data_IF_921802939960
#
_entry.id   IF_921802939960
#
_cell.length_a   1.000
_cell.length_b   1.000
_cell.length_c   1.000
_cell.angle_alpha   90.00
_cell.angle_beta   90.00
_cell.angle_gamma   90.00
#
_symmetry.space_group_name_H-M   'P 1'
#
loop_
_entity.id
_entity.type
_entity.pdbx_description
1 polymer ?
#
# COMPACT_ATOMS: atom_id res chain seq x y z
N UNK A 1 -12.86 16.76 3.83
CA UNK A 1 -13.09 16.40 5.61
C UNK A 1 -12.10 14.98 5.19
N UNK A 2 -10.91 15.85 6.30
CA UNK A 2 -9.66 15.38 6.31
C UNK A 2 -9.18 14.50 7.57
N UNK A 3 -9.02 12.81 7.83
CA UNK A 3 -8.60 12.48 8.48
C UNK A 3 -7.25 12.93 9.39
N UNK A 4 -7.17 13.67 10.59
CA UNK A 4 -6.13 14.03 10.86
C UNK A 4 -5.13 12.86 11.79
N UNK A 5 -3.40 13.05 11.25
CA UNK A 5 -2.71 11.83 12.22
C UNK A 5 -2.84 12.79 13.54
N UNK A 6 -2.69 13.72 14.11
CA UNK A 6 -2.69 14.06 15.37
C UNK A 6 -4.19 13.52 16.07
N UNK A 7 -4.64 13.49 15.44
CA UNK A 7 -6.18 12.94 16.38
C UNK A 7 -5.80 11.46 16.25
N UNK A 8 -5.62 10.69 15.10
CA UNK A 8 -5.02 9.40 15.15
C UNK A 8 -4.07 9.03 16.89
N UNK A 9 -2.94 9.49 16.22
CA UNK A 9 -1.93 9.42 17.42
C UNK A 9 -2.49 9.56 19.14
N UNK A 10 -3.65 10.42 18.99
CA UNK A 10 -4.42 10.51 20.19
C UNK A 10 -4.81 9.58 20.77
N UNK A 11 -6.21 9.66 19.72
CA UNK A 11 -7.02 7.76 20.10
C UNK A 11 -5.31 6.80 20.37
N UNK A 12 -4.58 6.49 19.93
CA UNK A 12 -3.48 5.46 20.00
C UNK A 12 -2.92 5.45 21.60
N UNK A 13 -2.93 6.56 22.10
CA UNK A 13 -2.29 7.11 23.49
C UNK A 13 -3.66 6.81 24.38
N UNK A 14 -5.02 7.34 24.22
CA UNK A 14 -5.71 7.21 24.90
C UNK A 14 -6.22 4.85 25.12
N UNK A 15 -6.22 4.40 23.98
CA UNK A 15 -5.93 3.06 23.79
C UNK A 15 -5.40 2.19 25.01
N UNK A 16 -3.78 3.02 24.80
CA UNK A 16 -2.90 2.31 25.53
C UNK A 16 -2.89 2.96 27.33
N UNK A 17 -3.84 3.79 27.42
CA UNK A 17 -3.52 4.40 28.63
C UNK A 17 -5.03 3.74 29.54
N UNK A 18 -5.91 3.25 28.98
CA UNK A 18 -6.93 2.43 28.94
C UNK A 18 -6.85 0.72 29.10
N UNK A 19 -5.50 0.75 28.80
CA UNK A 19 -4.68 -0.56 29.19
C UNK A 19 -5.43 -1.77 27.90
N UNK A 20 -5.22 -1.19 26.84
CA UNK A 20 -6.16 -2.10 25.58
C UNK A 20 -5.00 -2.62 25.26
N UNK A 21 -5.27 -4.26 25.56
CA UNK A 21 -3.90 -5.34 24.97
C UNK A 21 -4.26 -5.81 23.32
N UNK A 22 -5.43 -5.55 22.57
CA UNK A 22 -5.51 -6.44 21.66
C UNK A 22 -4.62 -5.81 20.29
N UNK A 23 -4.57 -6.39 19.35
CA UNK A 23 -4.43 -6.52 18.40
C UNK A 23 -4.60 -4.61 17.54
N UNK A 24 -4.14 -4.33 16.73
CA UNK A 24 -4.16 -2.66 16.12
C UNK A 24 -3.92 -2.86 14.64
N UNK A 25 -4.85 -3.27 13.52
CA UNK A 25 -4.84 -2.95 12.31
C UNK A 25 -4.95 -1.66 11.69
N UNK A 26 -3.82 -1.42 10.81
CA UNK A 26 -3.47 -0.11 9.92
C UNK A 26 -3.62 -0.17 8.80
N UNK A 27 -5.06 0.28 8.67
CA UNK A 27 -4.87 -0.28 6.94
C UNK A 27 -4.56 1.56 6.07
N UNK A 28 -3.58 0.87 5.25
CA UNK A 28 -2.52 1.84 4.41
C UNK A 28 -3.03 1.58 2.81
N UNK A 29 -3.52 2.88 2.32
CA UNK A 29 -4.07 3.31 0.75
C UNK A 29 -2.43 3.86 -0.05
N UNK A 30 -1.26 3.45 -0.34
CA UNK A 30 -0.32 3.99 -0.58
C UNK A 30 0.09 4.34 -2.07
N UNK A 31 -1.55 3.83 -2.58
CA UNK A 31 -1.85 4.34 -3.88
C UNK A 31 -2.65 5.06 -4.37
N UNK A 32 -2.73 5.99 -2.96
CA UNK A 32 -3.78 7.69 -2.89
C UNK A 32 -4.05 8.35 -3.76
N UNK A 33 -4.78 8.93 -4.58
CA UNK A 33 -4.56 10.37 -5.54
C UNK A 33 -3.70 11.08 -4.92
N UNK A 34 -2.43 12.07 -5.93
CA UNK A 34 -1.89 12.96 -5.13
C UNK A 34 -0.86 12.30 -4.14
N UNK A 35 -0.70 10.54 -4.68
CA UNK A 35 0.77 10.18 -3.40
C UNK A 35 1.98 10.94 -4.61
N UNK A 36 3.17 11.00 -3.52
CA UNK A 36 4.21 11.04 -3.94
C UNK A 36 5.68 10.30 -3.42
N UNK A 37 6.63 10.34 -3.36
CA UNK A 37 7.84 10.17 -2.97
C UNK A 37 7.77 9.81 -1.19
N UNK A 38 7.38 11.69 -1.17
CA UNK A 38 7.63 11.95 -0.08
C UNK A 38 6.60 11.48 1.01
N UNK A 39 5.33 12.09 0.58
CA UNK A 39 4.05 10.69 1.31
C UNK A 39 3.94 9.65 1.68
N UNK A 40 4.54 8.94 0.85
CA UNK A 40 5.02 7.68 0.98
C UNK A 40 5.80 7.42 2.11
N UNK A 41 7.11 8.23 2.36
CA UNK A 41 7.91 8.23 3.70
C UNK A 41 7.16 8.80 5.04
N UNK A 42 6.00 10.00 5.00
CA UNK A 42 5.38 10.13 5.67
C UNK A 42 4.34 9.08 6.27
N UNK A 43 3.51 8.19 4.86
CA UNK A 43 3.17 6.92 5.74
C UNK A 43 3.81 5.99 6.65
N UNK A 44 5.21 5.73 6.05
CA UNK A 44 6.02 5.03 7.00
C UNK A 44 6.22 5.26 8.46
N UNK A 45 6.38 6.84 8.52
CA UNK A 45 6.49 7.51 10.03
C UNK A 45 5.45 7.12 10.56
N UNK A 46 4.55 7.20 9.89
CA UNK A 46 2.84 7.36 10.86
C UNK A 46 2.55 6.02 11.29
N UNK A 47 3.21 4.68 10.48
CA UNK A 47 3.07 3.60 11.07
C UNK A 47 4.23 3.55 12.65
N UNK A 48 5.33 3.88 12.47
CA UNK A 48 6.39 3.96 13.52
C UNK A 48 5.96 4.28 14.47
N UNK A 49 5.04 5.91 14.10
CA UNK A 49 5.03 6.66 15.48
C UNK A 49 3.76 5.43 16.48
N UNK A 50 2.57 5.43 15.19
CA UNK A 50 1.37 4.46 15.86
C UNK A 50 2.45 3.55 16.80
N UNK A 51 3.29 2.39 16.29
CA UNK A 51 3.80 1.10 16.59
C UNK A 51 4.95 2.00 17.98
N UNK A 52 5.70 2.60 18.21
CA UNK A 52 6.06 3.56 19.36
C UNK A 52 5.06 3.59 20.32
N UNK A 53 3.96 4.18 20.53
CA UNK A 53 3.06 4.37 21.33
C UNK A 53 2.30 2.56 21.56
N UNK A 54 1.88 1.94 21.12
CA UNK A 54 1.10 0.91 20.88
C UNK A 54 1.83 -0.35 21.10
N UNK A 55 3.42 -0.30 20.41
CA UNK A 55 4.01 -1.62 20.98
C UNK A 55 4.34 -2.32 19.18
N UNK A 56 5.40 -2.85 18.92
CA UNK A 56 5.73 -3.61 17.45
C UNK A 56 5.15 -4.51 17.35
N UNK A 57 4.68 -5.49 18.29
CA UNK A 57 4.02 -6.89 18.36
C UNK A 57 2.81 -6.52 18.17
N UNK A 58 2.08 -5.30 18.41
CA UNK A 58 0.53 -5.42 18.60
C UNK A 58 0.13 -4.54 17.17
N UNK A 59 0.89 -3.66 16.62
CA UNK A 59 0.25 -2.88 15.60
C UNK A 59 0.80 -3.71 14.05
N UNK A 60 -0.10 -3.84 13.39
CA UNK A 60 -0.58 -4.51 12.00
C UNK A 60 -0.77 -3.73 10.90
N UNK A 61 0.20 -3.26 9.70
CA UNK A 61 -0.33 -2.43 8.95
C UNK A 61 -0.45 -3.42 7.69
N UNK A 62 -1.77 -3.44 7.56
CA UNK A 62 -2.25 -4.26 6.25
C UNK A 62 -2.36 -3.16 5.04
N UNK A 63 -1.78 -3.72 3.78
CA UNK A 63 -2.08 -2.55 2.69
C UNK A 63 -3.33 -2.91 1.56
N UNK A 64 -4.04 -1.89 1.30
CA UNK A 64 -5.17 -2.18 0.13
C UNK A 64 -4.67 -1.13 -0.83
N UNK A 65 -5.42 -1.34 -2.21
CA UNK A 65 -5.04 -0.98 -3.36
C UNK A 65 -6.95 -0.59 -3.03
N UNK A 66 -6.80 0.91 -3.68
CA UNK A 66 -7.88 1.36 -4.20
C UNK A 66 -8.51 0.99 -5.49
N UNK A 67 -9.26 0.26 -5.33
CA UNK A 67 -10.42 -0.02 -6.48
C UNK A 67 -11.41 0.95 -6.72
N UNK A 68 -11.20 1.27 -8.21
CA UNK A 68 -12.21 2.69 -8.50
C UNK A 68 -13.76 1.94 -8.80
N UNK A 69 -14.36 2.76 -8.01
CA UNK A 69 -16.11 2.31 -7.76
C UNK A 69 -16.88 3.39 -8.35
N UNK A 70 -17.97 2.63 -9.46
CA UNK A 70 -18.50 3.34 -9.98
C UNK A 70 -19.23 4.27 -9.12
N UNK A 71 -20.13 5.96 -9.53
CA UNK A 71 -20.78 6.55 -9.04
C UNK A 71 -20.45 7.14 -7.65
N UNK A 72 -18.93 7.17 -7.25
CA UNK A 72 -17.71 7.99 -6.34
C UNK A 72 -17.33 9.00 -6.45
N UNK A 73 -16.86 9.90 -5.89
CA UNK A 73 -16.06 11.12 -6.34
C UNK A 73 -14.66 10.49 -6.43
N UNK A 74 -14.47 9.95 -5.86
CA UNK A 74 -12.71 8.94 -7.06
C UNK A 74 -13.30 8.89 -8.07
N UNK A 75 -14.13 7.74 -8.76
CA UNK A 75 -14.76 7.77 -10.19
C UNK A 75 -14.55 9.16 -11.04
N UNK A 76 -15.43 9.84 -10.14
CA UNK A 76 -16.03 11.32 -10.62
C UNK A 76 -14.64 12.27 -11.39
N UNK A 77 -13.53 12.13 -9.91
CA UNK A 77 -12.20 12.50 -10.15
C UNK A 77 -11.26 12.11 -11.10
N UNK A 78 -11.01 10.99 -11.42
CA UNK A 78 -10.38 9.85 -11.93
C UNK A 78 -10.79 10.51 -13.98
N UNK A 79 -12.34 10.47 -13.99
CA UNK A 79 -12.89 10.69 -15.37
C UNK A 79 -12.57 12.12 -15.82
N UNK A 80 -12.55 12.93 -14.56
CA UNK A 80 -12.03 14.65 -14.89
C UNK A 80 -10.16 14.73 -15.18
N UNK A 81 -9.77 13.92 -14.61
CA UNK A 81 -8.31 13.72 -14.76
C UNK A 81 -7.48 12.84 -16.07
N UNK A 82 -8.61 12.77 -16.90
CA UNK A 82 -8.19 11.08 -18.02
C UNK A 82 -7.89 10.30 -17.80
N UNK A 83 -7.85 9.78 -16.14
CA UNK A 83 -7.21 8.20 -15.75
C UNK A 83 -8.01 7.23 -16.80
N UNK A 84 -9.43 7.32 -16.18
CA UNK A 84 -10.39 7.03 -17.09
C UNK A 84 -11.08 7.77 -18.20
N UNK A 85 -11.74 6.83 -18.84
CA UNK A 85 -12.38 7.49 -20.49
C UNK A 85 -13.92 7.80 -20.18
N UNK A 86 -14.48 8.62 -20.47
CA UNK A 86 -16.05 8.89 -20.26
C UNK A 86 -16.78 7.94 -20.72
N UNK A 87 -16.60 7.21 -22.28
CA UNK A 87 -17.94 6.19 -22.08
C UNK A 87 -16.52 4.82 -21.22
N UNK A 88 -16.06 4.54 -20.06
CA UNK A 88 -15.48 3.22 -19.88
C UNK A 88 -17.04 2.55 -19.52
N UNK A 89 -16.62 1.29 -19.76
CA UNK A 89 -17.80 0.38 -19.04
C UNK A 89 -17.49 -0.26 -17.48
N UNK A 90 -17.96 0.02 -16.57
CA UNK A 90 -16.81 -1.15 -15.20
C UNK A 90 -17.45 -2.04 -15.46
N UNK A 91 -18.42 -3.08 -16.08
CA UNK A 91 -18.64 -4.06 -16.05
C UNK A 91 -18.06 -4.55 -17.17
N UNK A 92 -17.36 -4.19 -18.16
CA UNK A 92 -16.41 -5.11 -19.07
C UNK A 92 -15.03 -5.47 -18.33
N UNK A 93 -15.38 -6.62 -17.72
CA UNK A 93 -14.36 -7.45 -17.11
C UNK A 93 -12.98 -7.88 -18.12
N UNK A 94 -12.74 -6.81 -19.04
CA UNK A 94 -11.29 -7.40 -19.83
C UNK A 94 -10.20 -7.03 -19.05
N UNK A 95 -9.32 -7.95 -19.16
CA UNK A 95 -7.94 -7.24 -18.54
C UNK A 95 -7.27 -5.89 -18.71
N UNK A 96 -7.37 -5.03 -19.57
CA UNK A 96 -7.22 -3.99 -19.09
C UNK A 96 -7.91 -2.61 -18.50
N UNK A 97 -9.34 -3.19 -19.21
CA UNK A 97 -10.29 -2.58 -17.57
C UNK A 97 -10.36 -3.02 -16.45
N UNK A 98 -10.41 -3.86 -16.33
CA UNK A 98 -9.66 -4.63 -14.35
C UNK A 98 -8.40 -3.63 -14.03
N UNK A 99 -7.55 -3.56 -15.11
CA UNK A 99 -6.53 -3.03 -14.79
C UNK A 99 -6.49 -1.68 -14.62
N UNK A 100 -7.52 -1.26 -15.26
CA UNK A 100 -7.82 1.25 -14.94
C UNK A 100 -8.88 0.52 -13.60
N UNK A 101 -9.13 -0.35 -13.40
CA UNK A 101 -10.17 -0.20 -11.98
C UNK A 101 -9.18 -0.27 -10.86
N UNK A 102 -7.95 -0.95 -10.98
CA UNK A 102 -7.09 -1.19 -9.77
C UNK A 102 -6.22 0.06 -10.11
N UNK A 103 -6.67 1.48 -9.31
CA UNK A 103 -6.03 2.96 -9.43
C UNK A 103 -4.17 2.66 -8.93
N UNK A 104 -3.22 2.59 -9.97
CA UNK A 104 -2.03 2.66 -9.19
C UNK A 104 -1.15 3.08 -10.55
N UNK A 105 -1.16 4.65 -10.32
CA UNK A 105 -0.24 5.67 -11.45
C UNK A 105 1.22 5.12 -11.22
N UNK A 106 2.00 5.58 -11.90
CA UNK A 106 2.97 5.49 -12.48
C UNK A 106 3.33 6.85 -11.61
N UNK A 107 4.92 6.76 -11.57
CA UNK A 107 6.04 6.14 -11.06
C UNK A 107 5.48 5.32 -9.93
N UNK A 108 5.06 5.31 -9.32
CA UNK A 108 5.28 5.04 -7.51
C UNK A 108 4.41 3.49 -7.98
N UNK A 109 3.59 2.53 -8.84
CA UNK A 109 3.20 1.63 -9.30
C UNK A 109 4.57 0.58 -9.06
N UNK A 110 5.57 0.82 -9.59
CA UNK A 110 6.57 0.37 -9.77
C UNK A 110 7.42 0.39 -8.29
N UNK A 111 7.26 0.88 -7.64
CA UNK A 111 8.07 1.29 -6.13
C UNK A 111 6.92 0.78 -5.05
N UNK A 112 6.06 0.31 -5.23
CA UNK A 112 5.01 -0.18 -4.54
C UNK A 112 4.93 -1.80 -4.37
N UNK A 113 4.99 -1.82 -5.81
CA UNK A 113 4.85 -3.50 -5.68
C UNK A 113 6.31 -4.31 -5.93
N UNK A 114 7.45 -3.43 -6.02
CA UNK A 114 9.15 -3.77 -5.75
C UNK A 114 8.95 -4.06 -4.27
N UNK A 115 8.55 -3.08 -3.34
CA UNK A 115 8.72 -3.53 -1.91
C UNK A 115 7.44 -4.32 -1.53
N UNK A 116 6.30 -4.44 -2.01
CA UNK A 116 5.69 -5.80 -1.54
C UNK A 116 6.30 -7.32 -2.07
N UNK A 117 6.83 -7.16 -3.02
CA UNK A 117 7.05 -8.48 -3.62
C UNK A 117 8.44 -8.66 -3.01
N UNK A 118 9.78 -7.91 -2.41
CA UNK A 118 10.53 -7.97 -1.67
C UNK A 118 10.63 -8.47 -0.09
N UNK A 119 9.32 -7.61 0.47
CA UNK A 119 8.84 -8.46 1.74
C UNK A 119 7.91 -9.77 1.48
N UNK A 120 7.41 -9.81 0.85
CA UNK A 120 6.93 -11.11 0.44
C UNK A 120 8.03 -12.26 0.17
N UNK A 121 9.04 -11.72 -0.48
CA UNK A 121 10.16 -13.09 -0.74
C UNK A 121 11.14 -13.43 0.50
N UNK A 122 11.14 -12.43 1.03
CA UNK A 122 11.99 -12.11 3.12
C UNK A 122 11.43 -13.32 3.95
N UNK A 123 9.86 -13.46 4.13
CA UNK A 123 9.47 -13.99 4.94
C UNK A 123 8.51 -15.35 4.42
N UNK A 124 8.64 -16.73 4.46
CA UNK A 124 7.74 -17.90 4.35
C UNK A 124 6.01 -17.36 5.12
N UNK A 125 5.01 -17.30 4.12
CA UNK A 125 3.77 -17.27 4.46
C UNK A 125 3.21 -16.14 4.03
N UNK A 126 3.67 -15.24 3.13
CA UNK A 126 2.90 -14.35 2.48
C UNK A 126 2.45 -15.06 1.17
N UNK A 127 3.28 -15.85 0.19
CA UNK A 127 2.89 -16.38 -1.04
C UNK A 127 1.72 -17.18 -0.90
N UNK A 128 0.65 -17.27 -1.46
CA UNK A 128 -0.56 -18.48 -2.19
C UNK A 128 -0.01 -19.39 -2.40
N UNK A 129 0.38 -20.57 -1.90
CA UNK A 129 1.08 -22.09 -2.57
C UNK A 129 -0.30 -22.53 -3.69
N UNK A 130 -1.13 -21.55 -3.94
CA UNK A 130 -2.44 -22.79 -4.70
C UNK A 130 -1.54 -21.81 -6.32
N UNK A 131 -1.68 -22.84 -7.31
CA UNK A 131 -1.61 -22.44 -8.39
C UNK A 131 -2.61 -21.49 -8.80
N UNK A 132 -2.23 -20.77 -9.48
CA UNK A 132 -3.20 -19.95 -10.75
C UNK A 132 -3.75 -20.43 -11.03
N UNK A 133 -5.46 -20.33 -10.96
CA UNK A 133 -6.23 -21.01 -11.64
C UNK A 133 -6.82 -20.54 -12.69
N UNK A 134 -6.71 -19.43 -13.33
CA UNK A 134 -6.56 -18.38 -14.14
C UNK A 134 -8.20 -17.99 -14.66
N UNK A 135 -8.98 -18.21 -13.12
CA UNK A 135 -10.35 -18.09 -12.82
C UNK A 135 -10.17 -16.95 -11.18
N UNK A 136 -10.60 -15.55 -10.94
CA UNK A 136 -10.71 -14.94 -10.21
C UNK A 136 -12.19 -15.04 -9.43
N UNK A 137 -13.00 -15.89 -9.77
CA UNK A 137 -14.18 -16.37 -9.26
C UNK A 137 -14.41 -18.36 -8.76
N UNK A 138 -13.70 -19.04 -9.66
CA UNK A 138 -14.39 -20.28 -8.86
C UNK A 138 -13.26 -20.95 -7.88
N UNK A 139 -12.55 -20.96 -7.53
CA UNK A 139 -11.66 -21.81 -6.46
C UNK A 139 -11.35 -21.01 -5.15
N UNK A 140 -12.05 -19.77 -5.02
CA UNK A 140 -12.07 -19.44 -3.51
C UNK A 140 -13.49 -19.16 -3.12
N UNK A 141 -14.95 -19.93 -3.19
CA UNK A 141 -15.80 -19.84 -2.93
C UNK A 141 -16.42 -20.96 -3.09
N UNK A 142 -15.93 -22.12 -3.50
CA UNK A 142 -16.55 -23.40 -3.90
C UNK A 142 -16.26 -24.39 -2.43
N UNK A 143 -14.57 -24.26 -1.95
CA UNK A 143 -14.47 -25.10 -0.53
C UNK A 143 -14.15 -24.75 0.49
N UNK A 144 -14.42 -23.49 0.76
CA UNK A 144 -14.03 -22.74 2.17
C UNK A 144 -14.99 -21.99 2.66
N UNK A 145 -15.86 -21.40 1.57
CA UNK A 145 -17.32 -20.46 2.11
C UNK A 145 -16.48 -19.27 2.64
N UNK A 146 -16.96 -18.65 3.97
CA UNK A 146 -16.60 -17.32 4.15
C UNK A 146 -15.64 -17.11 4.85
N UNK A 147 -14.75 -18.17 5.22
CA UNK A 147 -13.35 -18.44 5.99
C UNK A 147 -12.37 -18.34 5.11
N UNK A 148 -12.34 -17.81 3.64
CA UNK A 148 -11.34 -17.10 3.37
C UNK A 148 -10.78 -15.72 3.55
N UNK A 149 -11.57 -14.88 3.31
CA UNK A 149 -11.06 -13.53 3.81
C UNK A 149 -10.56 -13.53 5.32
N UNK A 150 -11.33 -14.10 6.19
CA UNK A 150 -10.95 -14.08 7.54
C UNK A 150 -9.66 -15.18 7.67
N UNK A 151 -9.07 -16.06 7.05
CA UNK A 151 -7.78 -16.85 6.86
C UNK A 151 -6.79 -15.43 6.13
N UNK A 152 -7.32 -15.33 4.94
CA UNK A 152 -6.13 -14.38 4.60
C UNK A 152 -5.94 -13.26 5.52
N UNK A 153 -6.62 -12.01 6.12
CA UNK A 153 -6.27 -11.42 7.47
C UNK A 153 -5.64 -11.96 8.17
N UNK A 154 -6.32 -12.96 8.53
CA UNK A 154 -5.06 -13.82 9.71
C UNK A 154 -3.80 -13.68 9.79
N UNK A 155 -3.83 -14.79 7.97
CA UNK A 155 -2.11 -14.88 7.41
C UNK A 155 -1.56 -14.02 7.76
N UNK A 156 -2.27 -13.11 6.81
CA UNK A 156 -1.49 -10.98 7.02
C UNK A 156 -0.90 -10.40 8.00
N UNK A 157 -1.45 -10.31 9.27
CA UNK A 157 -1.46 -10.24 10.78
C UNK A 157 -0.42 -11.31 11.05
N UNK A 158 -0.64 -12.66 11.07
CA UNK A 158 0.69 -13.56 11.40
C UNK A 158 2.05 -13.10 10.71
N UNK A 159 1.92 -12.82 9.61
CA UNK A 159 3.46 -12.86 8.72
C UNK A 159 3.74 -11.63 8.86
N UNK A 160 2.94 -10.35 9.54
CA UNK A 160 3.05 -9.15 9.65
C UNK A 160 4.12 -8.50 8.44
N UNK A 161 3.33 -9.07 7.10
CA UNK A 161 3.86 -8.82 5.83
C UNK A 161 4.01 -7.33 5.53
N UNK A 162 2.49 -6.67 5.54
CA UNK A 162 2.56 -5.17 5.66
C UNK A 162 4.04 -4.13 6.16
N UNK A 163 3.89 -4.24 7.79
CA UNK A 163 5.31 -4.09 8.12
C UNK A 163 6.66 -4.32 7.10
N UNK A 164 6.63 -5.35 7.11
CA UNK A 164 7.80 -5.42 5.90
C UNK A 164 8.19 -4.91 4.79
N UNK A 165 6.68 -4.63 3.75
CA UNK A 165 6.46 -3.72 2.72
C UNK A 165 6.82 -2.56 3.33
N UNK A 166 6.14 -1.74 3.87
CA UNK A 166 6.39 -0.04 4.58
C UNK A 166 8.22 -0.06 4.78
N UNK A 167 8.71 -0.59 5.93
CA UNK A 167 10.24 -0.67 5.56
C UNK A 167 10.95 -0.46 4.67
N UNK A 168 10.62 -2.13 3.63
CA UNK A 168 11.42 -1.75 2.24
C UNK A 168 10.72 -0.90 1.20
N UNK A 169 10.32 -0.45 1.49
CA UNK A 169 9.24 0.72 0.62
C UNK A 169 10.37 2.08 1.41
N UNK A 170 10.75 2.47 2.53
CA UNK A 170 11.32 3.56 3.02
C UNK A 170 12.63 3.19 2.48
N UNK A 171 13.40 2.00 2.64
CA UNK A 171 14.71 1.52 2.15
C UNK A 171 14.70 2.20 0.71
N UNK A 172 14.17 1.28 -0.14
CA UNK A 172 13.82 1.67 -1.32
C UNK A 172 13.88 3.37 -1.94
N UNK A 173 13.17 4.01 -1.22
CA UNK A 173 12.89 5.23 -1.34
C UNK A 173 14.28 6.16 -0.85
N UNK A 174 14.68 6.27 0.35
CA UNK A 174 15.79 6.82 0.73
C UNK A 174 17.12 5.98 -0.12
N UNK A 175 17.38 5.24 -0.71
CA UNK A 175 18.35 5.37 -1.72
C UNK A 175 18.45 5.67 -3.14
N UNK A 176 16.96 5.93 -3.55
CA UNK A 176 17.21 6.57 -4.90
C UNK A 176 17.36 8.11 -4.29
N UNK A 177 16.93 8.49 -2.99
CA UNK A 177 17.19 9.76 -3.16
C UNK A 177 18.77 10.35 -2.87
N UNK A 178 19.60 9.64 -2.22
CA UNK A 178 20.75 8.58 -2.43
C UNK A 178 21.11 9.20 -3.78
N UNK A 179 21.23 8.25 -4.53
CA UNK A 179 21.30 8.22 -5.83
C UNK A 179 21.18 9.40 -6.57
N UNK A 180 19.93 10.24 -6.33
CA UNK A 180 19.56 11.53 -7.23
C UNK A 180 20.70 12.46 -7.22
N UNK A 181 20.60 12.40 -5.32
CA UNK A 181 21.57 13.64 -5.37
C UNK A 181 23.11 13.64 -5.24
N UNK A 182 23.60 11.98 -5.32
CA UNK A 182 25.27 12.26 -6.01
C UNK A 182 25.29 12.41 -7.46
N UNK A 183 24.16 12.04 -8.01
CA UNK A 183 23.94 12.67 -9.77
C UNK A 183 24.37 13.92 -9.99
N UNK A 184 23.00 14.41 -9.44
CA UNK A 184 23.28 15.94 -8.78
C UNK A 184 24.60 16.60 -9.05
N UNK A 185 25.53 15.96 -7.64
CA UNK A 185 27.03 16.45 -6.99
C UNK A 185 27.84 16.39 -8.37
N UNK A 186 27.98 14.92 -8.84
CA UNK A 186 29.03 14.73 -10.33
C UNK A 186 29.02 15.14 -11.04
N UNK A 187 27.17 15.94 -11.84
CA UNK A 187 26.96 17.35 -12.65
C UNK A 187 27.43 18.63 -12.68
N UNK A 188 27.37 18.77 -11.27
CA UNK A 188 28.25 19.75 -10.66
C UNK A 188 30.00 20.36 -10.93
N UNK A 189 30.68 18.85 -10.86
CA UNK A 189 31.90 18.76 -10.46
C UNK A 189 32.62 18.76 -12.53
N UNK A 190 31.63 18.60 -12.80
CA UNK A 190 31.94 18.57 -14.73
C UNK A 190 32.50 19.54 -15.05
N UNK A 191 34.01 19.97 -15.42
CA UNK A 191 34.36 20.97 -16.23
C UNK A 191 33.95 21.32 -17.16
N UNK A 192 34.19 22.88 -17.32
CA UNK A 192 33.10 23.52 -18.43
C UNK A 192 33.94 22.74 -20.07
N UNK A 193 32.74 22.80 -20.49
CA UNK A 193 33.47 21.79 -21.76
C UNK A 193 33.91 22.67 -23.33
N UNK A 194 35.45 22.72 -23.35
CA UNK A 194 35.83 23.74 -24.04
C UNK A 194 35.59 24.15 -25.50
#
# INVERSE_FOLDING_TARGET
MGFKLEHLYQGCRYLREAGFKGRVILNYSLNSPEETEETLLQSVESYKVVASILGEDRVFPLLFFLGIQPNTDLEQRLLSEGYLSAGYNPLALTPWSVKKLLYNPAPLNKLIARACLTAWSRKHGSYDPRPWSGSLGHSATHEHGHSYADQSLAKGVEANSGREALLTLEEILRSRAARRTASMAALQEMPPNP
#
